data_IF_480236215742
#
_entry.id   IF_480236215742
#
_cell.length_a   1.000
_cell.length_b   1.000
_cell.length_c   1.000
_cell.angle_alpha   90.00
_cell.angle_beta   90.00
_cell.angle_gamma   90.00
#
_symmetry.space_group_name_H-M   'P 1'
#
loop_
_entity.id
_entity.type
_entity.pdbx_description
1 polymer ?
#
# COMPACT_ATOMS: atom_id res chain seq x y z
N UNK A 1 -8.46 9.85 1.81
CA UNK A 1 -8.19 10.17 3.49
C UNK A 1 -6.66 8.76 3.63
N UNK A 2 -5.93 9.59 4.60
CA UNK A 2 -4.46 8.67 4.54
C UNK A 2 -4.44 7.85 6.35
N UNK A 3 -4.92 6.53 6.62
CA UNK A 3 -4.65 6.19 7.91
C UNK A 3 -3.58 5.10 7.89
N UNK A 4 -2.54 5.26 8.99
CA UNK A 4 -1.64 4.93 9.36
C UNK A 4 -2.16 3.50 10.73
N UNK A 5 -1.60 2.35 10.33
CA UNK A 5 -1.72 1.66 11.35
C UNK A 5 -0.56 0.81 12.16
N UNK A 6 -0.72 1.05 13.15
CA UNK A 6 0.78 0.74 13.93
C UNK A 6 0.39 -0.61 14.76
N UNK A 7 1.84 -1.10 15.20
CA UNK A 7 1.63 -2.36 15.89
C UNK A 7 1.39 -2.23 17.00
N UNK A 8 0.87 -3.14 17.78
CA UNK A 8 0.77 -3.04 19.20
C UNK A 8 1.62 -4.03 20.12
N UNK A 9 2.57 -4.25 19.62
CA UNK A 9 3.63 -4.77 20.14
C UNK A 9 4.83 -3.80 20.43
N UNK A 10 4.70 -2.83 19.14
CA UNK A 10 6.32 -2.22 19.29
C UNK A 10 5.31 -0.74 18.57
N UNK A 11 4.65 0.18 19.41
CA UNK A 11 3.76 1.34 19.09
C UNK A 11 4.26 2.21 17.78
N UNK A 12 6.05 2.11 17.55
CA UNK A 12 6.41 3.08 17.11
C UNK A 12 6.82 2.64 15.72
N UNK A 13 5.91 1.63 15.40
CA UNK A 13 6.26 0.57 13.90
C UNK A 13 5.08 0.87 13.33
N UNK A 14 5.00 1.41 12.33
CA UNK A 14 3.51 1.06 11.18
C UNK A 14 3.36 -0.48 10.43
N UNK A 15 2.31 -0.76 10.79
CA UNK A 15 2.33 -1.96 10.45
C UNK A 15 2.05 -2.01 8.71
N UNK A 16 -0.03 -1.01 8.64
CA UNK A 16 -0.34 -0.77 6.97
C UNK A 16 -0.29 0.17 6.63
N UNK A 17 -0.33 1.02 5.57
CA UNK A 17 -0.99 2.43 5.85
C UNK A 17 -2.32 1.85 4.29
N UNK A 18 -3.38 3.02 4.54
CA UNK A 18 -4.50 2.72 4.04
C UNK A 18 -4.63 3.96 3.06
N UNK A 19 -5.03 4.01 2.13
CA UNK A 19 -5.32 5.64 1.02
C UNK A 19 -6.76 5.19 0.89
N UNK A 20 -7.85 5.83 1.50
CA UNK A 20 -9.06 5.96 0.45
C UNK A 20 -9.74 6.80 -0.24
N UNK A 21 -9.74 6.73 -0.98
CA UNK A 21 -10.32 7.20 -2.33
C UNK A 21 -11.81 7.76 -2.11
N UNK A 22 -12.06 8.98 -1.55
CA UNK A 22 -13.57 8.73 -1.41
C UNK A 22 -13.70 9.94 -2.41
N UNK A 23 -12.99 9.98 -3.15
CA UNK A 23 -13.82 11.27 -4.36
C UNK A 23 -12.72 10.82 -5.53
N UNK A 24 -13.20 9.71 -5.97
CA UNK A 24 -13.02 9.44 -7.59
C UNK A 24 -13.60 10.41 -8.40
N UNK A 25 -14.30 10.47 -8.02
CA UNK A 25 -15.34 11.58 -9.52
C UNK A 25 -15.47 13.06 -8.74
N UNK A 26 -14.80 13.90 -8.41
CA UNK A 26 -14.78 14.96 -7.92
C UNK A 26 -13.79 15.99 -9.07
N UNK A 27 -14.15 16.68 -9.71
CA UNK A 27 -13.55 17.74 -10.60
C UNK A 27 -11.89 17.93 -9.61
N UNK A 28 -10.85 17.50 -10.36
CA UNK A 28 -9.40 18.01 -10.15
C UNK A 28 -9.37 19.20 -9.89
N UNK A 29 -8.87 20.71 -9.81
CA UNK A 29 -8.87 21.73 -9.32
C UNK A 29 -7.36 21.83 -9.12
N UNK A 30 -6.93 21.38 -8.37
CA UNK A 30 -5.52 21.82 -8.46
C UNK A 30 -4.51 20.67 -7.96
N UNK A 31 -3.39 20.46 -8.42
CA UNK A 31 -2.07 19.43 -8.05
C UNK A 31 -2.14 19.13 -6.75
N UNK A 32 -2.23 18.16 -6.20
CA UNK A 32 -1.67 17.47 -5.31
C UNK A 32 -0.74 16.30 -5.15
N UNK A 33 -0.06 16.13 -4.13
CA UNK A 33 0.67 15.08 -3.85
C UNK A 33 0.85 14.85 -2.60
N UNK A 34 0.60 13.20 -2.53
CA UNK A 34 -0.02 12.96 -1.10
C UNK A 34 1.51 11.51 -1.07
N UNK A 35 2.56 11.79 -0.47
CA UNK A 35 3.26 10.49 -0.34
C UNK A 35 2.71 9.29 0.98
N UNK A 36 2.53 8.55 0.61
CA UNK A 36 1.62 7.05 1.53
C UNK A 36 2.77 6.58 2.02
N UNK A 37 4.17 6.88 2.13
CA UNK A 37 4.92 5.96 2.20
C UNK A 37 6.13 7.00 2.97
N UNK A 38 7.07 6.99 3.65
CA UNK A 38 8.25 7.13 4.17
C UNK A 38 9.61 7.27 3.39
N UNK A 39 10.26 8.50 3.08
CA UNK A 39 11.31 8.19 2.38
C UNK A 39 12.54 6.55 2.32
N UNK A 40 12.29 6.76 3.84
CA UNK A 40 13.55 5.31 3.74
C UNK A 40 12.76 3.99 3.54
N UNK A 41 10.80 4.03 3.34
CA UNK A 41 10.57 2.94 2.88
C UNK A 41 11.13 1.93 1.66
N UNK A 42 11.39 0.75 1.61
CA UNK A 42 11.74 0.32 0.05
C UNK A 42 10.72 0.16 -1.03
N UNK A 43 9.82 0.13 -0.88
CA UNK A 43 8.69 0.97 -1.68
C UNK A 43 7.91 2.14 -1.69
N UNK A 44 8.25 2.98 -2.95
CA UNK A 44 7.87 4.34 -2.39
C UNK A 44 5.81 4.48 -3.17
N UNK A 45 5.46 4.95 -2.57
CA UNK A 45 3.60 5.02 -3.38
C UNK A 45 3.44 6.41 -2.78
N UNK A 46 3.21 6.79 -4.06
CA UNK A 46 2.74 8.28 -3.94
C UNK A 46 1.26 8.12 -4.47
N UNK A 47 0.55 9.35 -4.04
CA UNK A 47 -1.45 9.41 -4.45
C UNK A 47 -0.80 10.63 -5.73
N UNK A 48 -1.45 10.85 -6.58
CA UNK A 48 -1.64 12.28 -7.47
C UNK A 48 -2.82 12.48 -7.87
N UNK A 49 -2.93 13.88 -7.54
CA UNK A 49 -4.46 14.23 -8.28
C UNK A 49 -3.68 15.77 -9.31
N UNK A 50 -4.12 15.34 -10.70
CA UNK A 50 -3.31 17.13 -11.30
C UNK A 50 -4.50 17.20 -12.02
N UNK A 51 -4.83 18.36 -12.74
CA UNK A 51 -6.09 18.73 -13.80
C UNK A 51 -5.49 18.65 -14.75
N UNK A 52 -6.32 17.97 -15.63
CA UNK A 52 -6.42 17.93 -17.54
C UNK A 52 -5.32 19.02 -17.77
N UNK A 53 -4.44 18.83 -18.76
CA UNK A 53 -3.61 19.28 -19.33
C UNK A 53 -2.23 20.09 -18.31
N UNK A 54 -1.95 19.38 -17.08
CA UNK A 54 -0.79 19.46 -16.21
C UNK A 54 0.34 18.41 -17.02
N UNK A 55 1.91 19.41 -17.24
CA UNK A 55 2.59 18.58 -17.61
C UNK A 55 3.98 18.37 -16.33
N UNK A 56 4.58 17.07 -16.76
CA UNK A 56 5.68 17.60 -15.90
C UNK A 56 7.15 17.18 -16.92
N UNK A 57 8.20 17.66 -16.25
CA UNK A 57 9.27 17.57 -17.22
C UNK A 57 9.60 16.39 -17.42
N UNK A 58 10.45 16.08 -18.78
CA UNK A 58 10.86 14.59 -19.34
C UNK A 58 12.29 14.44 -18.24
N UNK A 59 12.01 13.34 -17.78
CA UNK A 59 13.41 12.88 -17.08
C UNK A 59 13.77 11.47 -17.04
N UNK A 60 14.66 11.09 -16.28
CA UNK A 60 14.96 9.56 -16.30
C UNK A 60 15.60 9.49 -14.99
N UNK A 61 15.64 8.05 -14.17
CA UNK A 61 15.58 7.83 -13.04
C UNK A 61 17.37 7.67 -13.01
N UNK A 62 18.15 8.21 -12.18
CA UNK A 62 19.53 7.53 -12.05
C UNK A 62 19.91 6.32 -11.25
N UNK A 63 20.73 6.08 -11.52
CA UNK A 63 21.56 4.05 -11.42
C UNK A 63 21.14 4.70 -9.94
N UNK A 64 21.08 4.02 -9.19
CA UNK A 64 21.26 3.78 -7.81
C UNK A 64 21.18 2.32 -6.87
N UNK A 65 22.70 1.94 -6.20
CA UNK A 65 21.92 0.77 -5.40
C UNK A 65 20.72 1.04 -4.46
N UNK A 66 20.45 -0.03 -4.42
CA UNK A 66 19.14 0.25 -3.02
C UNK A 66 19.36 -1.11 -2.80
N UNK A 67 19.47 -1.41 -1.46
CA UNK A 67 19.69 -3.12 -0.77
C UNK A 67 18.30 -2.85 0.30
N UNK A 68 17.86 -3.87 0.28
CA UNK A 68 16.64 -3.98 1.45
C UNK A 68 16.61 -5.29 1.37
N UNK A 69 16.17 -5.62 2.90
CA UNK A 69 15.90 -7.36 3.77
C UNK A 69 14.49 -7.19 3.38
N UNK A 70 13.49 -6.59 3.98
CA UNK A 70 12.17 -6.40 3.80
C UNK A 70 11.40 -6.08 2.40
N UNK A 71 10.27 -7.23 2.44
CA UNK A 71 9.05 -6.90 0.94
C UNK A 71 7.81 -6.23 1.63
N UNK A 72 8.09 -4.76 1.35
CA UNK A 72 7.06 -4.32 1.40
C UNK A 72 6.00 -4.24 -0.18
N UNK A 73 4.53 -4.57 0.18
CA UNK A 73 3.57 -4.77 -1.27
C UNK A 73 2.68 -3.56 -0.69
N UNK A 74 1.83 -3.18 -2.22
CA UNK A 74 1.35 -2.26 -2.16
C UNK A 74 -0.44 -2.92 -3.30
N UNK A 75 -1.17 -2.62 -3.06
CA UNK A 75 -2.36 -2.90 -3.15
C UNK A 75 -3.46 -1.59 -3.64
N UNK A 76 -3.64 -2.02 -5.06
CA UNK A 76 -4.79 -1.05 -5.92
C UNK A 76 -5.92 -1.39 -6.08
N UNK A 77 -7.30 -1.29 -5.67
CA UNK A 77 -8.51 -1.98 -5.84
C UNK A 77 -8.72 -1.48 -7.23
N UNK A 78 -9.15 -2.31 -8.10
CA UNK A 78 -9.46 -1.78 -9.28
C UNK A 78 -11.31 -1.82 -9.64
N UNK A 79 -11.52 -2.50 -9.11
CA UNK A 79 -13.08 -3.28 -9.01
C UNK A 79 -13.45 -4.00 -7.89
N UNK A 80 -14.47 -4.09 -7.48
CA UNK A 80 -15.04 -4.89 -5.91
C UNK A 80 -15.13 -4.29 -4.54
N UNK A 81 -15.06 -4.75 -3.92
CA UNK A 81 -14.40 -4.49 -2.45
C UNK A 81 -13.92 -5.94 -1.83
N UNK A 82 -13.17 -5.83 -0.80
CA UNK A 82 -12.51 -6.44 -0.38
C UNK A 82 -12.52 -6.54 1.65
N UNK A 83 -11.86 -7.38 2.07
CA UNK A 83 -12.12 -7.19 3.73
C UNK A 83 -10.45 -7.85 3.89
N UNK A 84 -9.95 -6.48 4.49
CA UNK A 84 -8.28 -6.77 4.87
C UNK A 84 -7.82 -7.24 5.95
N UNK A 85 -7.79 -8.32 6.64
CA UNK A 85 -7.16 -8.77 8.14
C UNK A 85 -5.84 -8.18 7.92
N UNK A 86 -5.62 -7.12 9.18
CA UNK A 86 -4.04 -6.94 9.59
C UNK A 86 -3.48 -7.57 10.51
N UNK A 87 -2.40 -8.07 10.68
CA UNK A 87 -1.54 -8.61 11.50
C UNK A 87 -0.33 -8.21 12.67
N UNK A 88 0.04 -8.33 13.70
CA UNK A 88 1.14 -7.74 13.99
C UNK A 88 2.45 -8.42 13.77
N UNK A 89 3.45 -8.08 14.37
CA UNK A 89 4.98 -8.68 14.11
C UNK A 89 5.18 -9.99 15.03
N UNK A 90 4.44 -9.97 15.95
CA UNK A 90 4.15 -11.63 16.62
C UNK A 90 2.60 -12.42 16.28
N UNK A 91 2.42 -11.67 15.51
CA UNK A 91 1.25 -12.77 14.94
C UNK A 91 0.09 -12.65 14.58
N UNK A 92 -0.38 -11.91 16.19
CA UNK A 92 -1.63 -11.24 16.83
C UNK A 92 -2.30 -10.52 16.11
N UNK A 93 -3.97 -10.66 16.06
CA UNK A 93 -4.70 -10.22 14.98
C UNK A 93 -4.61 -8.01 15.34
N UNK A 94 -4.41 -7.72 15.10
CA UNK A 94 -4.36 -5.96 15.12
C UNK A 94 -5.78 -5.49 14.46
N UNK A 95 -6.43 -5.60 13.57
CA UNK A 95 -7.87 -4.77 12.95
C UNK A 95 -8.15 -5.61 11.85
N UNK A 96 -9.55 -4.98 11.33
CA UNK A 96 -9.63 -5.48 10.02
C UNK A 96 -9.94 -4.23 9.75
N UNK A 97 -10.53 -3.75 7.68
CA UNK A 97 -11.03 -2.95 7.56
C UNK A 97 -11.56 -3.13 5.89
N UNK A 98 -12.28 -2.49 5.42
CA UNK A 98 -13.06 -2.69 4.15
C UNK A 98 -12.09 -2.07 3.47
N UNK A 99 -11.59 -2.52 2.02
CA UNK A 99 -11.31 -1.52 1.24
C UNK A 99 -12.27 -1.78 0.23
N UNK A 100 -12.42 -0.51 -1.01
CA UNK A 100 -13.35 -0.71 -1.87
C UNK A 100 -12.56 -0.20 -3.11
N UNK A 101 -13.28 0.15 -4.43
CA UNK A 101 -12.09 0.61 -5.79
C UNK A 101 -12.27 1.96 -5.52
N UNK A 102 -10.88 2.06 -5.91
CA UNK A 102 -10.07 3.19 -5.84
C UNK A 102 -9.27 3.43 -4.48
N UNK A 103 -9.68 2.78 -3.60
CA UNK A 103 -8.76 2.05 -2.40
C UNK A 103 -7.51 1.96 -2.84
N UNK A 104 -6.20 2.30 -1.57
CA UNK A 104 -5.00 1.68 -1.60
C UNK A 104 -4.81 0.99 -0.56
N UNK A 105 -3.85 -0.02 -0.16
CA UNK A 105 -3.01 0.00 0.66
C UNK A 105 -1.36 -0.51 0.93
N UNK A 106 -0.83 -0.33 1.96
CA UNK A 106 0.50 -0.39 1.42
C UNK A 106 0.54 -1.57 2.97
N UNK A 107 1.62 -2.66 2.80
CA UNK A 107 2.01 -3.22 3.67
C UNK A 107 3.41 -3.01 4.05
N UNK A 108 4.15 -2.34 5.19
CA UNK A 108 5.42 -2.25 5.55
C UNK A 108 5.97 -3.49 6.55
N UNK A 109 5.06 -3.87 7.36
CA UNK A 109 5.46 -4.70 8.63
C UNK A 109 4.35 -5.47 8.68
N UNK A 110 3.84 -6.79 9.66
CA UNK A 110 3.80 -7.79 10.14
C UNK A 110 2.59 -8.35 9.31
N UNK A 111 1.59 -9.31 9.30
CA UNK A 111 1.14 -10.26 8.67
C UNK A 111 -0.17 -9.23 7.93
N UNK A 112 -0.71 -9.99 6.75
CA UNK A 112 -1.99 -9.88 6.30
C UNK A 112 -3.04 -10.72 5.68
N UNK A 113 -4.43 -10.62 5.19
CA UNK A 113 -5.18 -11.58 4.93
C UNK A 113 -5.79 -10.91 4.01
N UNK A 114 -6.66 -11.10 2.72
CA UNK A 114 -7.33 -10.71 2.43
C UNK A 114 -8.89 -11.93 1.86
N UNK A 115 -9.79 -11.17 2.18
CA UNK A 115 -11.30 -12.04 1.55
C UNK A 115 -12.05 -10.87 0.81
N UNK A 116 -12.41 -11.72 -0.20
CA UNK A 116 -13.12 -11.01 -1.37
C UNK A 116 -14.61 -10.82 -0.67
N UNK A 117 -15.34 -9.56 -0.64
CA UNK A 117 -16.20 -9.06 -0.40
C UNK A 117 -17.57 -9.43 -1.73
N UNK A 118 -16.83 -9.28 -2.94
CA UNK A 118 -17.37 -9.02 -4.43
C UNK A 118 -16.36 -9.95 -5.83
N UNK A 119 -16.80 -9.31 -6.71
CA UNK A 119 -16.04 -9.89 -7.59
C UNK A 119 -15.11 -8.86 -7.75
N UNK A 120 -13.09 -8.86 -7.73
CA UNK A 120 -12.48 -8.35 -7.92
C UNK A 120 -11.32 -7.85 -8.44
N UNK A 121 -11.07 -7.02 -8.86
CA UNK A 121 -9.46 -6.97 -9.64
C UNK A 121 -8.50 -5.89 -9.34
N UNK A 122 -7.97 -6.38 -9.23
CA UNK A 122 -6.50 -5.16 -7.94
C UNK A 122 -5.14 -5.64 -9.14
N UNK A 123 -4.09 -4.28 -8.68
CA UNK A 123 -2.70 -4.33 -8.81
C UNK A 123 -1.92 -4.80 -7.38
N UNK A 124 -1.34 -5.15 -7.74
CA UNK A 124 -0.39 -5.69 -6.25
C UNK A 124 1.04 -5.11 -6.90
N UNK A 125 1.69 -4.41 -6.36
CA UNK A 125 3.24 -4.15 -6.62
C UNK A 125 4.02 -4.14 -5.48
N UNK A 126 5.16 -4.41 -5.77
CA UNK A 126 6.35 -4.92 -4.78
C UNK A 126 7.55 -4.81 -4.97
N UNK A 127 8.33 -4.91 -3.76
CA UNK A 127 9.69 -4.39 -4.46
C UNK A 127 10.43 -5.95 -5.05
N UNK A 128 11.17 -6.09 -5.43
CA UNK A 128 11.75 -7.14 -5.88
C UNK A 128 13.63 -7.29 -5.60
N UNK A 129 14.01 -7.96 -5.74
CA UNK A 129 13.35 -9.19 -6.65
C UNK A 129 12.86 -10.51 -5.76
N UNK A 130 11.79 -11.14 -6.59
CA UNK A 130 11.05 -11.99 -6.02
C UNK A 130 11.32 -13.35 -5.86
N UNK A 131 11.32 -14.23 -4.82
CA UNK A 131 12.46 -15.14 -4.62
C UNK A 131 11.22 -16.78 -4.69
N UNK A 132 10.01 -16.14 -4.85
CA UNK A 132 9.51 -17.56 -4.70
C UNK A 132 8.57 -17.45 -3.08
N UNK A 133 7.21 -17.84 -3.28
CA UNK A 133 6.50 -18.38 -2.03
C UNK A 133 7.28 -18.90 -1.07
N UNK A 134 7.97 -19.65 -1.20
CA UNK A 134 8.68 -20.37 0.15
C UNK A 134 9.31 -19.58 1.25
N UNK A 135 10.55 -18.53 0.01
CA UNK A 135 11.13 -17.67 0.92
C UNK A 135 10.50 -16.22 0.69
N UNK A 136 9.70 -15.77 0.57
CA UNK A 136 9.46 -14.67 0.32
C UNK A 136 7.84 -14.84 1.89
N UNK A 137 7.62 -15.60 2.04
CA UNK A 137 6.07 -15.80 2.69
C UNK A 137 6.22 -16.82 4.25
N UNK A 138 5.73 -16.32 5.16
CA UNK A 138 5.60 -17.00 6.30
C UNK A 138 4.14 -17.64 6.63
N UNK A 139 3.39 -18.40 6.67
CA UNK A 139 1.57 -18.57 7.01
C UNK A 139 1.61 -18.07 8.24
N UNK A 140 0.59 -17.44 9.13
CA UNK A 140 0.32 -17.25 10.43
C UNK A 140 -0.85 -17.96 10.47
N UNK A 141 -1.38 -18.92 11.45
CA UNK A 141 -1.34 -20.32 12.01
C UNK A 141 -2.82 -19.42 13.15
#
# INVERSE_FOLDING_TARGET
>A
MINKIYSKVNPSLILHIIYTNDKIDEKISSKKVNSLTEPEHCLQVMAFEMPAGTKSNPHKHNIQERRTTQTHEALLLLKGSIELFIYDIDDSFVDKKILNEGDCYVIINGGHYIQTLSDVKFFEFKNGPYYGPEKDKTNIN
#
